data_IF_820100858799
#
_entry.id   IF_820100858799
#
_cell.length_a   1.000
_cell.length_b   1.000
_cell.length_c   1.000
_cell.angle_alpha   90.00
_cell.angle_beta   90.00
_cell.angle_gamma   90.00
#
_symmetry.space_group_name_H-M   'P 1'
#
loop_
_entity.id
_entity.type
_entity.pdbx_description
1 polymer ?
#
# COMPACT_ATOMS: atom_id res chain seq x y z
N UNK A 1 30.44 11.37 15.95
CA UNK A 1 28.97 10.81 16.85
C UNK A 1 29.16 9.66 16.21
N UNK A 2 28.99 8.32 16.88
CA UNK A 2 28.60 7.18 16.20
C UNK A 2 26.89 7.26 15.95
N UNK A 3 26.54 7.39 14.73
CA UNK A 3 25.41 6.68 14.27
C UNK A 3 24.66 5.97 15.09
N UNK A 4 23.90 5.93 16.02
CA UNK A 4 23.18 5.02 16.39
C UNK A 4 22.34 4.19 15.62
N UNK A 5 22.19 2.66 15.16
CA UNK A 5 21.63 2.35 14.50
C UNK A 5 20.20 2.40 14.60
N UNK A 6 19.10 3.24 13.38
CA UNK A 6 18.05 3.14 14.03
C UNK A 6 17.40 1.59 15.06
N UNK A 7 16.11 1.95 15.65
CA UNK A 7 16.16 1.05 16.17
C UNK A 7 14.78 -0.08 15.09
N UNK A 8 15.18 -0.98 15.42
CA UNK A 8 14.60 -2.16 14.54
C UNK A 8 13.10 -3.19 15.67
N UNK A 9 11.96 -3.26 14.55
CA UNK A 9 10.80 -3.69 14.90
C UNK A 9 10.51 -4.71 14.27
N UNK A 10 10.87 -5.80 14.53
CA UNK A 10 10.74 -7.42 13.51
C UNK A 10 8.99 -7.87 14.06
N UNK A 11 8.35 -7.88 12.83
CA UNK A 11 7.49 -8.44 12.62
C UNK A 11 6.87 -10.24 12.04
N UNK A 12 6.51 -10.53 12.57
CA UNK A 12 6.06 -12.25 11.91
C UNK A 12 5.20 -12.39 10.51
N UNK A 13 4.53 -13.10 9.96
CA UNK A 13 4.06 -13.28 8.94
C UNK A 13 2.89 -13.45 10.08
N UNK A 14 2.48 -14.43 11.35
CA UNK A 14 0.96 -14.08 11.93
C UNK A 14 0.72 -13.04 12.44
N UNK A 15 1.68 -11.85 12.34
CA UNK A 15 1.54 -10.72 13.12
C UNK A 15 0.40 -9.60 11.76
N UNK A 16 1.13 -9.74 11.20
CA UNK A 16 0.86 -9.06 9.43
C UNK A 16 -0.43 -9.83 9.05
N UNK A 17 -0.48 -11.47 9.19
CA UNK A 17 -2.07 -11.92 8.96
C UNK A 17 -3.14 -11.57 9.62
N UNK A 18 -3.02 -11.40 11.09
CA UNK A 18 -3.85 -10.89 11.82
C UNK A 18 -4.23 -9.62 11.75
N UNK A 19 -3.26 -8.64 11.83
CA UNK A 19 -3.34 -7.20 11.40
C UNK A 19 -4.34 -7.13 9.70
N UNK A 20 -4.48 -7.59 8.78
CA UNK A 20 -4.47 -7.85 7.33
C UNK A 20 -6.23 -8.56 7.76
N UNK A 21 -6.54 -9.60 8.82
CA UNK A 21 -8.14 -9.96 8.83
C UNK A 21 -8.61 -9.17 9.81
N UNK A 22 -8.38 -8.29 10.56
CA UNK A 22 -9.03 -7.35 11.41
C UNK A 22 -9.46 -6.36 10.73
N UNK A 23 -8.37 -5.59 9.75
CA UNK A 23 -8.99 -4.35 8.59
C UNK A 23 -9.86 -4.89 7.64
N UNK A 24 -9.57 -6.53 7.17
CA UNK A 24 -9.96 -6.78 6.04
C UNK A 24 -12.05 -6.77 6.73
N UNK A 25 -12.19 -6.76 8.17
CA UNK A 25 -13.62 -6.33 8.19
C UNK A 25 -14.22 -5.18 8.24
N UNK A 26 -13.44 -3.97 8.29
CA UNK A 26 -14.06 -2.59 7.96
C UNK A 26 -13.82 -2.12 6.43
N UNK A 27 -12.93 -2.88 5.39
CA UNK A 27 -12.64 -2.67 4.58
C UNK A 27 -14.12 -3.72 3.68
N UNK A 28 -14.49 -4.71 3.98
CA UNK A 28 -15.53 -5.02 3.58
C UNK A 28 -16.73 -4.63 3.35
N UNK A 29 -17.08 -3.49 4.04
CA UNK A 29 -18.19 -2.63 4.06
C UNK A 29 -17.98 -1.74 3.16
N UNK A 30 -17.16 -1.34 2.38
CA UNK A 30 -16.52 -0.39 1.35
C UNK A 30 -16.63 -1.44 0.00
N UNK A 31 -16.86 -2.59 -0.25
CA UNK A 31 -16.53 -3.44 -1.07
C UNK A 31 -15.65 -3.74 -1.98
N UNK A 32 -14.32 -3.61 -1.57
CA UNK A 32 -13.68 -3.19 -3.37
C UNK A 32 -13.33 -4.65 -4.03
N UNK A 33 -13.46 -4.20 -5.27
CA UNK A 33 -13.64 -5.08 -6.70
C UNK A 33 -12.26 -5.44 -7.31
N UNK A 34 -11.40 -4.61 -6.90
CA UNK A 34 -9.92 -4.77 -7.47
C UNK A 34 -8.93 -4.60 -6.00
N UNK A 35 -7.87 -5.57 -6.32
CA UNK A 35 -6.79 -4.98 -5.59
C UNK A 35 -5.37 -4.37 -6.56
N UNK A 36 -4.92 -3.26 -6.24
CA UNK A 36 -3.63 -2.91 -6.50
C UNK A 36 -2.62 -3.26 -5.78
N UNK A 37 -1.40 -3.97 -5.59
CA UNK A 37 -0.27 -3.83 -4.69
C UNK A 37 0.90 -3.68 -5.58
N UNK A 38 1.30 -2.87 -4.76
CA UNK A 38 2.76 -1.83 -5.11
C UNK A 38 3.54 -2.78 -4.55
N UNK A 39 4.73 -3.25 -5.53
CA UNK A 39 5.59 -3.65 -5.37
C UNK A 39 6.18 -4.81 -4.24
N UNK A 40 6.43 -4.89 -3.04
CA UNK A 40 6.45 -5.75 -1.81
C UNK A 40 5.15 -5.72 -1.12
N UNK A 41 3.82 -5.14 -1.37
CA UNK A 41 2.42 -4.92 -1.27
C UNK A 41 1.70 -6.41 -1.02
N UNK A 42 2.26 -7.12 -2.45
CA UNK A 42 1.66 -8.02 -2.98
C UNK A 42 1.71 -9.54 -2.02
N UNK A 43 2.08 -9.39 -0.98
CA UNK A 43 1.89 -10.64 0.28
C UNK A 43 0.38 -10.16 1.19
N UNK A 44 0.62 -8.60 1.36
CA UNK A 44 -0.82 -8.63 2.34
C UNK A 44 -1.87 -8.04 1.54
N UNK A 45 -1.65 -7.80 0.14
CA UNK A 45 -2.96 -8.14 -1.11
C UNK A 45 -3.14 -9.33 -1.02
N UNK A 46 -2.61 -10.37 -1.22
CA UNK A 46 -2.75 -11.83 -1.43
C UNK A 46 -3.54 -12.72 -0.29
N UNK A 47 -3.30 -11.69 1.39
CA UNK A 47 -3.85 -12.16 2.46
C UNK A 47 -5.11 -11.54 2.67
N UNK A 48 -4.97 -10.43 2.46
CA UNK A 48 -6.79 -9.19 2.47
C UNK A 48 -7.48 -10.00 0.75
N UNK A 49 -7.09 -10.50 0.22
CA UNK A 49 -8.28 -11.50 -0.75
C UNK A 49 -9.08 -12.79 -0.23
N UNK A 50 -7.97 -12.92 0.97
CA UNK A 50 -8.46 -14.10 1.25
C UNK A 50 -10.27 -14.19 2.43
N UNK A 51 -9.52 -12.86 3.18
CA UNK A 51 -10.70 -12.36 4.03
C UNK A 51 -11.82 -12.01 3.70
N UNK A 52 -11.80 -11.16 2.36
CA UNK A 52 -12.92 -10.24 1.46
C UNK A 52 -13.39 -11.31 0.29
N UNK A 53 -13.18 -12.63 0.32
CA UNK A 53 -13.80 -13.58 -0.57
C UNK A 53 -15.87 -13.28 0.61
N UNK A 54 -16.34 -13.27 -0.35
CA UNK A 54 -17.94 -12.75 -0.73
C UNK A 54 -18.61 -14.36 -1.19
N UNK A 55 -19.41 -14.67 -0.92
CA UNK A 55 -20.21 -16.02 -1.41
C UNK A 55 -21.36 -15.13 -2.33
N UNK A 56 -21.69 -14.24 -2.47
CA UNK A 56 -22.35 -13.09 -3.34
C UNK A 56 -21.63 -12.96 -4.63
N UNK A 57 -19.97 -12.68 -4.91
CA UNK A 57 -18.95 -12.83 -5.85
C UNK A 57 -19.01 -13.85 -6.70
N UNK A 58 -19.38 -13.64 -8.07
CA UNK A 58 -18.76 -14.84 -8.66
C UNK A 58 -17.19 -14.59 -9.24
N UNK A 59 -16.65 -15.43 -8.06
CA UNK A 59 -15.05 -15.26 -8.17
C UNK A 59 -14.08 -14.36 -7.25
N UNK A 60 -13.04 -14.79 -7.64
CA UNK A 60 -12.13 -13.79 -6.36
C UNK A 60 -11.64 -12.54 -6.82
N UNK A 61 -11.52 -11.50 -6.11
CA UNK A 61 -10.81 -9.85 -6.58
C UNK A 61 -9.65 -10.33 -7.13
N UNK A 62 -9.48 -9.53 -8.56
CA UNK A 62 -8.41 -9.81 -9.07
C UNK A 62 -7.71 -9.07 -8.17
N UNK A 63 -6.24 -9.37 -8.95
CA UNK A 63 -4.74 -8.66 -7.67
C UNK A 63 -4.07 -8.50 -9.16
N UNK A 64 -3.85 -6.95 -9.45
CA UNK A 64 -2.61 -6.59 -9.76
C UNK A 64 -1.27 -6.13 -9.42
N UNK A 65 -0.61 -6.02 -9.89
CA UNK A 65 0.76 -5.57 -9.34
C UNK A 65 1.29 -4.21 -9.72
N UNK A 66 1.73 -2.94 -8.98
CA UNK A 66 2.12 -2.33 -9.97
C UNK A 66 3.86 -1.86 -9.02
N UNK A 67 4.86 -1.07 -10.01
CA UNK A 67 6.58 -1.28 -9.52
C UNK A 67 6.66 -0.02 -9.77
N UNK A 68 6.92 0.72 -8.73
CA UNK A 68 7.19 1.51 -8.15
C UNK A 68 8.82 1.84 -7.93
N UNK A 69 9.93 2.74 -8.45
CA UNK A 69 11.13 2.69 -7.90
C UNK A 69 11.29 4.72 -7.50
N UNK A 70 11.14 4.80 -6.35
CA UNK A 70 11.78 5.92 -6.25
C UNK A 70 13.89 6.23 -6.01
N UNK A 71 13.99 7.29 -6.83
CA UNK A 71 15.13 7.51 -6.93
C UNK A 71 15.53 8.50 -5.80
N UNK A 72 16.84 8.01 -5.00
CA UNK A 72 17.58 8.83 -3.59
C UNK A 72 18.19 10.25 -4.32
N UNK A 73 17.67 11.06 -4.04
CA UNK A 73 18.22 12.60 -4.68
C UNK A 73 19.88 12.22 -5.00
N UNK A 74 20.25 12.33 -6.43
CA UNK A 74 21.66 13.19 -6.34
C UNK A 74 22.04 13.86 -6.05
N UNK A 75 23.33 14.01 -5.27
CA UNK A 75 23.68 15.88 -4.92
C UNK A 75 23.88 16.84 -6.19
N UNK A 76 23.03 17.80 -6.04
CA UNK A 76 23.10 18.54 -6.95
C UNK A 76 21.75 18.96 -7.57
N UNK A 77 20.81 18.31 -7.20
CA UNK A 77 19.03 18.39 -7.45
C UNK A 77 18.22 19.60 -7.06
N UNK A 78 17.50 20.37 -7.51
CA UNK A 78 16.89 21.28 -6.91
C UNK A 78 15.27 20.49 -6.38
N UNK A 79 14.64 21.20 -4.82
CA UNK A 79 13.97 20.66 -4.35
C UNK A 79 12.53 20.25 -5.33
N UNK A 80 12.24 20.90 -6.38
CA UNK A 80 11.55 20.66 -7.84
C UNK A 80 11.64 19.58 -8.69
N UNK A 81 12.85 18.97 -8.49
CA UNK A 81 13.22 17.69 -9.12
C UNK A 81 13.30 16.39 -8.49
N UNK A 82 13.27 16.69 -7.33
CA UNK A 82 13.35 15.69 -6.37
C UNK A 82 11.90 15.08 -6.27
N UNK A 83 11.08 16.09 -6.30
CA UNK A 83 9.34 15.25 -6.29
C UNK A 83 8.96 14.73 -7.60
N UNK A 84 9.89 14.42 -8.56
CA UNK A 84 9.65 14.43 -10.56
C UNK A 84 9.73 12.72 -10.10
N UNK A 85 10.58 12.15 -9.90
CA UNK A 85 11.86 10.83 -9.65
C UNK A 85 10.99 9.55 -9.18
N UNK A 86 9.79 9.05 -9.51
CA UNK A 86 9.43 8.38 -8.96
C UNK A 86 8.76 7.44 -10.67
N UNK A 87 9.65 6.15 -10.83
CA UNK A 87 9.64 5.28 -12.12
C UNK A 87 8.86 4.18 -12.29
N UNK A 88 8.01 4.46 -13.13
CA UNK A 88 6.85 3.18 -13.09
C UNK A 88 7.56 2.05 -13.80
N UNK A 89 8.26 1.04 -12.54
CA UNK A 89 8.88 -0.24 -13.19
C UNK A 89 8.23 -1.43 -14.17
N UNK A 90 6.81 -1.25 -13.37
CA UNK A 90 6.12 -2.23 -13.75
C UNK A 90 4.69 -1.30 -13.89
N UNK A 91 3.80 -1.61 -14.66
CA UNK A 91 1.87 -1.07 -14.77
C UNK A 91 0.86 -1.64 -15.37
N UNK A 92 -0.22 -1.34 -15.14
CA UNK A 92 -0.93 -2.05 -15.42
C UNK A 92 -1.49 -2.35 -17.19
N UNK A 93 -0.13 -2.31 -17.81
CA UNK A 93 0.05 -1.67 -19.27
C UNK A 93 -0.92 -0.53 -20.03
N UNK A 94 -0.83 -0.90 -21.31
CA UNK A 94 -1.31 0.56 -21.90
C UNK A 94 -2.60 0.67 -21.67
N UNK A 95 -3.81 -0.16 -21.74
CA UNK A 95 -4.84 -0.03 -20.94
C UNK A 95 -5.32 0.13 -19.83
N UNK A 96 -4.99 0.52 -18.85
CA UNK A 96 -4.68 0.69 -17.56
C UNK A 96 -6.19 1.46 -17.19
N UNK A 97 -5.97 2.56 -17.77
CA UNK A 97 -7.64 3.22 -17.92
C UNK A 97 -9.01 1.98 -17.73
N UNK A 98 -8.60 1.20 -19.08
CA UNK A 98 -9.99 0.68 -19.39
C UNK A 98 -10.29 -0.45 -18.11
N UNK A 99 -8.96 -1.27 -17.60
CA UNK A 99 -8.78 -1.76 -16.43
C UNK A 99 -9.45 -1.55 -15.46
N UNK A 100 -9.33 -0.02 -14.99
CA UNK A 100 -9.72 0.90 -13.75
C UNK A 100 -11.17 1.36 -13.65
N UNK A 101 -11.62 1.51 -15.33
CA UNK A 101 -12.81 2.16 -15.03
C UNK A 101 -14.40 1.36 -14.25
N UNK A 102 -15.08 2.46 -13.47
CA UNK A 102 -16.08 1.67 -12.75
C UNK A 102 -15.40 0.99 -11.85
N UNK A 103 -14.43 0.62 -11.65
CA UNK A 103 -13.47 -0.20 -10.12
C UNK A 103 -13.55 0.69 -9.25
N UNK A 104 -14.15 0.07 -7.77
CA UNK A 104 -13.50 0.30 -6.47
C UNK A 104 -11.95 -0.54 -6.14
N UNK A 105 -11.34 0.39 -6.62
CA UNK A 105 -9.60 -0.19 -6.51
C UNK A 105 -8.95 0.06 -5.06
N UNK A 106 -9.10 -1.08 -3.93
CA UNK A 106 -7.92 -0.83 -3.35
C UNK A 106 -6.48 -0.99 -3.49
N UNK A 107 -5.85 0.13 -3.10
CA UNK A 107 -4.08 0.14 -3.22
C UNK A 107 -4.27 -0.43 -1.84
N UNK A 108 -2.65 -1.59 -2.29
CA UNK A 108 -2.33 -2.26 -1.23
C UNK A 108 -0.35 -2.32 -0.77
N UNK A 109 -0.17 -1.23 0.16
CA UNK A 109 0.91 -1.43 0.44
C UNK A 109 1.31 -2.28 1.77
N UNK A 110 2.69 -2.67 2.14
CA UNK A 110 3.14 -3.15 3.68
C UNK A 110 3.02 -1.80 4.25
N UNK A 111 3.74 -0.18 3.84
CA UNK A 111 4.02 0.17 4.87
C UNK A 111 3.84 1.96 4.15
N UNK A 112 3.31 2.71 4.83
CA UNK A 112 3.46 4.51 5.14
C UNK A 112 4.27 4.74 5.85
N UNK A 113 5.66 4.93 4.76
CA UNK A 113 6.55 5.66 6.24
C UNK A 113 6.40 7.37 5.68
N UNK A 114 7.06 7.61 4.43
CA UNK A 114 6.97 9.44 4.28
C UNK A 114 5.50 9.56 2.92
N UNK A 115 4.36 8.60 3.11
CA UNK A 115 3.30 9.03 1.85
C UNK A 115 3.84 9.03 0.81
N UNK A 116 4.94 9.23 -0.15
CA UNK A 116 5.34 9.67 -1.14
C UNK A 116 5.05 8.34 -2.27
N UNK A 117 5.39 7.23 -1.74
CA UNK A 117 4.98 5.82 -2.74
C UNK A 117 3.25 5.98 -2.49
N UNK A 118 2.56 5.89 -2.01
CA UNK A 118 1.15 6.12 -2.28
C UNK A 118 0.38 7.16 -3.14
N UNK A 119 1.26 8.39 -2.66
CA UNK A 119 0.79 9.87 -3.35
C UNK A 119 0.81 9.57 -4.90
N UNK A 120 2.17 9.13 -4.94
CA UNK A 120 2.46 8.78 -6.67
C UNK A 120 1.47 7.93 -7.19
N UNK A 121 1.42 6.92 -6.66
CA UNK A 121 0.70 5.37 -7.14
C UNK A 121 -0.57 6.08 -7.56
N UNK A 122 -1.22 6.19 -6.55
CA UNK A 122 -3.16 7.04 -6.34
C UNK A 122 -3.22 7.78 -7.77
N UNK A 123 -2.06 8.79 -7.60
CA UNK A 123 -2.22 10.57 -8.57
C UNK A 123 -1.73 9.94 -9.54
N UNK A 124 -0.87 8.69 -10.11
CA UNK A 124 -0.84 8.81 -11.59
C UNK A 124 -1.94 7.40 -11.83
N UNK A 125 -2.61 6.69 -11.23
CA UNK A 125 -3.80 5.86 -11.49
C UNK A 125 -4.77 6.66 -11.88
N UNK A 126 -4.96 7.83 -11.13
CA UNK A 126 -6.23 8.80 -11.39
C UNK A 126 -5.78 9.47 -12.55
N UNK A 127 -4.79 9.72 -13.14
CA UNK A 127 -4.22 10.02 -14.14
C UNK A 127 -5.05 9.23 -15.56
N UNK A 128 -4.40 8.27 -15.04
CA UNK A 128 -5.32 7.38 -15.68
C UNK A 128 -6.31 6.61 -16.22
N UNK A 129 -7.19 7.16 -14.90
CA UNK A 129 -8.38 7.04 -15.39
C UNK A 129 -9.20 8.12 -15.98
N UNK A 130 -9.02 9.52 -15.94
CA UNK A 130 -8.96 11.11 -16.58
C UNK A 130 -8.99 10.52 -17.99
N UNK A 131 -7.77 9.90 -18.44
CA UNK A 131 -7.31 9.76 -19.69
C UNK A 131 -8.37 8.84 -20.35
N UNK A 132 -8.65 7.89 -19.79
CA UNK A 132 -10.28 7.29 -20.27
C UNK A 132 -11.36 7.83 -19.95
N UNK A 133 -11.47 8.12 -19.30
CA UNK A 133 -13.02 9.00 -18.45
C UNK A 133 -13.31 10.47 -20.03
N UNK A 134 -12.04 11.09 -20.40
CA UNK A 134 -12.19 11.92 -21.37
C UNK A 134 -12.68 11.19 -22.79
N UNK A 135 -12.89 9.88 -23.00
CA UNK A 135 -13.16 9.35 -24.14
C UNK A 135 -14.59 8.89 -24.11
N UNK A 136 -15.21 8.97 -23.09
CA UNK A 136 -16.75 8.67 -22.90
C UNK A 136 -17.28 10.24 -22.88
N UNK A 137 -19.02 9.85 -22.94
CA UNK A 137 -19.67 10.89 -23.11
C UNK A 137 -19.42 11.59 -21.71
N UNK A 138 -19.69 12.87 -21.21
CA UNK A 138 -19.77 13.69 -20.21
C UNK A 138 -20.74 13.03 -19.50
N UNK A 139 -21.82 12.57 -19.79
CA UNK A 139 -23.11 12.31 -18.88
C UNK A 139 -22.75 10.67 -18.68
N UNK A 140 -21.36 10.37 -18.91
CA UNK A 140 -21.08 8.71 -18.26
C UNK A 140 -20.57 8.95 -17.74
N UNK A 141 -19.25 9.84 -17.51
CA UNK A 141 -18.17 9.91 -16.73
C UNK A 141 -18.31 9.89 -15.55
N UNK A 142 -19.03 10.43 -14.55
CA UNK A 142 -18.94 10.28 -12.98
C UNK A 142 -19.73 8.77 -12.97
N UNK A 143 -20.51 8.20 -13.49
CA UNK A 143 -20.73 6.96 -13.29
C UNK A 143 -19.70 5.78 -13.37
N UNK A 144 -18.85 5.87 -13.86
CA UNK A 144 -17.64 5.27 -14.69
C UNK A 144 -16.45 5.69 -14.03
N UNK A 145 -16.49 6.68 -13.14
CA UNK A 145 -15.09 7.15 -12.47
C UNK A 145 -14.61 6.09 -11.57
N UNK A 146 -13.54 5.54 -11.90
CA UNK A 146 -13.00 4.81 -10.73
C UNK A 146 -12.79 5.26 -9.40
N UNK A 147 -13.49 4.12 -7.80
CA UNK A 147 -13.05 5.24 -6.43
C UNK A 147 -12.01 4.29 -5.89
N UNK A 148 -11.03 5.01 -5.68
CA UNK A 148 -9.45 4.18 -4.83
C UNK A 148 -10.01 4.15 -3.37
N UNK A 149 -9.23 3.42 -2.51
CA UNK A 149 -8.90 3.18 -1.36
C UNK A 149 -7.13 2.68 -0.92
N UNK A 150 -6.76 3.46 0.01
CA UNK A 150 -5.44 2.49 0.42
C UNK A 150 -5.78 1.78 1.42
N UNK A 151 -4.67 0.73 1.66
CA UNK A 151 -4.66 -0.33 2.74
C UNK A 151 -3.33 -0.22 2.70
N UNK A 152 -2.28 -0.07 3.87
CA UNK A 152 -1.22 -0.67 4.17
C UNK A 152 -1.28 -1.15 5.73
N UNK A 153 0.09 -2.27 6.10
CA UNK A 153 -0.30 -3.22 6.92
C UNK A 153 0.24 -2.28 8.12
N UNK A 154 1.11 -1.19 7.87
CA UNK A 154 1.61 -0.67 9.25
C UNK A 154 1.72 1.32 8.94
N UNK A 155 1.37 2.00 9.36
CA UNK A 155 1.75 3.72 9.09
C UNK A 155 2.40 4.01 10.06
N UNK A 156 3.66 4.81 10.15
CA UNK A 156 4.47 5.06 10.55
C UNK A 156 4.01 6.77 11.58
N UNK A 157 3.83 6.58 12.30
CA UNK A 157 3.29 7.94 12.94
C UNK A 157 5.04 9.12 13.11
N UNK A 158 4.70 9.54 11.50
CA UNK A 158 5.94 10.77 11.57
C UNK A 158 5.44 11.62 10.56
N UNK A 159 6.20 12.96 10.72
CA UNK A 159 5.59 13.89 9.38
C UNK A 159 5.38 13.21 8.08
N UNK A 160 4.85 13.52 7.02
CA UNK A 160 4.53 12.84 6.10
C UNK A 160 4.93 13.63 4.90
N UNK A 161 5.24 13.98 3.79
CA UNK A 161 5.99 13.98 2.74
C UNK A 161 5.00 14.26 1.64
N UNK A 162 4.01 13.74 1.51
CA UNK A 162 3.16 13.73 0.39
C UNK A 162 1.61 13.86 1.39
N UNK A 163 0.53 14.12 0.16
CA UNK A 163 -0.87 14.20 1.22
C UNK A 163 -1.88 12.79 0.17
N UNK A 164 -2.48 12.14 0.50
CA UNK A 164 -3.53 11.42 0.28
C UNK A 164 -5.22 12.26 0.34
N UNK A 165 -5.79 12.53 -0.73
CA UNK A 165 -7.12 13.04 0.00
C UNK A 165 -7.56 12.73 0.17
N UNK A 166 -8.77 13.85 1.30
CA UNK A 166 -9.57 13.19 2.36
C UNK A 166 -10.46 12.25 2.48
N UNK A 167 -11.27 12.06 0.89
CA UNK A 167 -12.31 11.96 0.21
C UNK A 167 -12.00 10.38 0.34
N UNK A 168 -10.77 9.83 -0.17
CA UNK A 168 -10.36 8.55 -0.40
C UNK A 168 -10.28 7.88 1.11
N UNK A 169 -11.17 6.88 1.16
CA UNK A 169 -10.78 5.87 2.24
C UNK A 169 -9.45 5.62 2.66
N UNK A 170 -8.72 5.39 3.39
CA UNK A 170 -7.38 5.33 3.85
C UNK A 170 -7.43 4.24 5.69
N UNK A 171 -7.08 2.95 5.33
CA UNK A 171 -7.25 1.77 6.45
C UNK A 171 -5.65 1.87 6.50
N UNK A 172 -5.16 1.76 7.76
CA UNK A 172 -4.21 1.42 8.36
C UNK A 172 -4.21 0.00 9.24
N UNK A 173 -3.37 -1.33 8.99
CA UNK A 173 -3.53 -2.94 10.20
C UNK A 173 -3.19 -2.16 11.57
N UNK A 174 -2.02 -1.36 11.30
CA UNK A 174 -1.43 -0.88 12.67
C UNK A 174 -0.67 0.99 12.85
N UNK A 175 -1.13 1.42 13.83
CA UNK A 175 0.09 2.65 13.82
C UNK A 175 0.80 2.44 14.77
N UNK A 176 2.22 2.89 13.77
CA UNK A 176 3.79 2.48 14.68
C UNK A 176 4.62 3.81 14.96
N UNK A 177 5.51 3.66 15.79
CA UNK A 177 6.33 4.83 15.77
C UNK A 177 7.51 4.81 14.46
N UNK A 178 8.26 5.66 14.59
CA UNK A 178 9.00 6.16 13.37
C UNK A 178 10.31 4.72 13.65
N UNK A 179 9.70 3.62 13.78
CA UNK A 179 11.12 2.87 13.81
C UNK A 179 11.15 1.57 12.45
N UNK A 180 12.11 1.47 12.13
CA UNK A 180 12.72 0.33 11.50
C UNK A 180 11.62 -1.03 11.37
N UNK A 181 11.11 -1.10 10.42
CA UNK A 181 10.29 -2.82 10.40
C UNK A 181 11.27 -3.75 9.50
N UNK A 182 11.48 -4.94 10.00
CA UNK A 182 11.63 -6.10 9.70
C UNK A 182 10.59 -6.90 9.17
N UNK A 183 10.64 -7.16 8.01
CA UNK A 183 9.12 -7.84 7.75
C UNK A 183 9.91 -8.84 7.16
N UNK A 184 9.15 -10.02 7.65
CA UNK A 184 9.45 -11.52 7.47
C UNK A 184 9.45 -12.28 5.89
N UNK A 185 9.15 -11.73 4.89
CA UNK A 185 9.64 -11.82 3.74
C UNK A 185 11.38 -11.70 3.22
N UNK A 186 11.74 -10.33 4.31
CA UNK A 186 13.19 -10.07 3.69
C UNK A 186 13.95 -10.90 4.83
N UNK A 187 13.49 -11.55 5.59
CA UNK A 187 14.56 -12.51 7.21
C UNK A 187 14.54 -13.49 5.94
N UNK A 188 16.31 -13.95 6.05
CA UNK A 188 17.00 -14.82 5.42
C UNK A 188 16.60 -16.43 6.51
N UNK A 189 16.72 -16.11 7.58
CA UNK A 189 16.54 -17.21 8.60
C UNK A 189 15.44 -16.95 9.31
N UNK A 190 13.72 -17.75 8.82
CA UNK A 190 12.52 -17.09 8.93
C UNK A 190 12.42 -17.53 11.16
N UNK A 191 13.24 -18.46 11.49
CA UNK A 191 13.08 -19.38 12.39
C UNK A 191 13.73 -18.17 13.52
N UNK A 192 14.84 -17.46 13.50
CA UNK A 192 15.48 -16.74 14.14
C UNK A 192 15.01 -15.28 14.18
N UNK A 193 14.57 -15.03 12.96
CA UNK A 193 13.38 -14.04 12.87
C UNK A 193 12.39 -13.71 13.93
N UNK A 194 11.68 -15.01 13.99
CA UNK A 194 10.32 -14.88 14.62
C UNK A 194 10.97 -15.26 15.98
N UNK A 195 11.95 -15.81 16.56
CA UNK A 195 12.34 -16.15 17.81
C UNK A 195 12.83 -14.94 18.31
N UNK A 196 13.56 -13.68 17.59
CA UNK A 196 13.90 -12.62 18.09
C UNK A 196 12.62 -11.32 18.44
N UNK A 197 11.87 -11.84 16.99
CA UNK A 197 10.32 -10.66 17.05
C UNK A 197 9.50 -11.36 18.76
N UNK A 198 9.66 -12.33 18.82
CA UNK A 198 9.38 -13.18 20.34
C UNK A 198 10.08 -12.44 21.71
N UNK A 199 11.11 -11.89 21.21
CA UNK A 199 12.19 -11.42 22.68
C UNK A 199 11.38 -9.79 22.51
N UNK A 200 12.06 -9.44 21.22
CA UNK A 200 11.49 -8.03 21.88
C UNK A 200 10.03 -7.35 22.11
N UNK A 201 9.03 -8.42 21.80
CA UNK A 201 7.79 -8.33 22.17
C UNK A 201 7.55 -8.46 23.91
N UNK A 202 8.22 -9.45 24.33
CA UNK A 202 8.23 -9.36 26.02
C UNK A 202 8.89 -8.49 26.31
N UNK A 203 10.64 -8.11 26.03
CA UNK A 203 11.02 -6.56 26.24
C UNK A 203 9.85 -5.86 26.36
N UNK A 204 8.92 -5.17 25.48
CA UNK A 204 8.20 -4.08 25.15
C UNK A 204 7.19 -3.91 26.05
N UNK A 205 6.79 -5.63 26.30
CA UNK A 205 5.43 -5.71 27.77
C UNK A 205 5.96 -5.84 29.03
N UNK A 206 6.82 -5.49 28.85
CA UNK A 206 7.56 -5.92 30.40
C UNK A 206 8.37 -3.95 30.78
N UNK A 207 8.00 -3.25 29.93
CA UNK A 207 8.76 -1.95 30.36
C UNK A 207 7.63 -0.87 29.96
#
# INVERSE_FOLDING_TARGET
MSEQEPEHLRITYNEVHNLIRASAAKIAEWKPDMLIAIGIGFFPARVMRTFLKSPERKGNIPIHAIGLSLYESLPGMTAEQIGAEVIRTQWLGPESGKILLGRRALIVDEVDDSRKTLHYALTELQKDVERELAKLPESEREAKRTQFAVFVVHNKLKPKLADIPADIPYYAGDEIPDLWLDYPWEAVDIEEHDRLAAEGRAKRSAA
#
